data_IF_799063562062
#
_entry.id   IF_799063562062
#
_cell.length_a   1.000
_cell.length_b   1.000
_cell.length_c   1.000
_cell.angle_alpha   90.00
_cell.angle_beta   90.00
_cell.angle_gamma   90.00
#
_symmetry.space_group_name_H-M   'P 1'
#
loop_
_entity.id
_entity.type
_entity.pdbx_description
1 polymer ?
#
# COMPACT_ATOMS: atom_id res chain seq x y z
N UNK A 1 18.30 -9.63 -10.08
CA UNK A 1 18.05 -8.55 -9.35
C UNK A 1 16.74 -7.73 -9.07
N UNK A 2 15.60 -8.12 -8.16
CA UNK A 2 14.59 -7.53 -8.69
C UNK A 2 14.70 -5.61 -7.88
N UNK A 3 15.19 -5.04 -8.43
CA UNK A 3 15.35 -3.47 -8.14
C UNK A 3 14.57 -2.94 -8.46
N UNK A 4 13.67 -1.95 -7.52
CA UNK A 4 12.52 -1.55 -6.78
C UNK A 4 11.52 -2.26 -7.06
N UNK A 5 10.76 -2.90 -6.19
CA UNK A 5 9.78 -3.53 -6.14
C UNK A 5 8.72 -2.32 -5.27
N UNK A 6 7.58 -1.59 -5.98
CA UNK A 6 6.72 -1.09 -4.44
C UNK A 6 6.09 -1.71 -4.00
N UNK A 7 6.33 -2.29 -3.00
CA UNK A 7 5.81 -3.89 -2.62
C UNK A 7 4.36 -3.02 -1.75
N UNK A 8 4.05 -1.93 -1.89
CA UNK A 8 2.54 -1.18 -1.54
C UNK A 8 1.27 -1.32 -2.54
N UNK A 9 2.50 -1.65 -4.42
CA UNK A 9 1.48 -1.16 -5.14
C UNK A 9 0.23 -2.55 -5.34
N UNK A 10 0.26 -3.78 -4.96
CA UNK A 10 -0.60 -4.66 -4.55
C UNK A 10 -1.82 -4.19 -3.71
N UNK A 11 -1.05 -4.19 -2.64
CA UNK A 11 -2.32 -3.62 -1.64
C UNK A 11 -3.00 -2.55 -2.23
N UNK A 12 -2.80 -1.46 -2.52
CA UNK A 12 -3.45 -0.59 -3.58
C UNK A 12 -4.17 -0.69 -4.78
N UNK A 13 -3.67 -1.69 -5.67
CA UNK A 13 -4.77 -2.41 -6.43
C UNK A 13 -5.34 -3.47 -5.57
N UNK A 14 -5.63 -3.43 -4.52
CA UNK A 14 -6.39 -4.61 -3.75
C UNK A 14 -7.65 -3.29 -3.73
N UNK A 15 -6.89 -2.13 -2.96
CA UNK A 15 -8.10 -1.60 -2.44
C UNK A 15 -8.91 -0.95 -3.86
N UNK A 16 -8.19 -0.58 -4.57
CA UNK A 16 -9.17 -0.20 -5.87
C UNK A 16 -9.78 -1.46 -6.26
N UNK A 17 -9.51 -2.41 -6.45
CA UNK A 17 -9.98 -3.54 -7.23
C UNK A 17 -11.35 -4.15 -5.96
N UNK A 18 -11.14 -3.48 -4.59
CA UNK A 18 -12.17 -4.18 -3.85
C UNK A 18 -12.99 -2.71 -4.05
N UNK A 19 -13.20 -1.72 -3.54
CA UNK A 19 -13.96 -0.36 -3.85
C UNK A 19 -14.50 -0.43 -5.34
N UNK A 20 -13.99 -0.82 -6.34
CA UNK A 20 -14.56 -0.49 -7.88
C UNK A 20 -15.62 -1.35 -8.17
N UNK A 21 -15.55 -3.08 -7.37
CA UNK A 21 -16.86 -4.05 -7.15
C UNK A 21 -17.93 -3.29 -6.91
N UNK A 22 -17.76 -1.76 -5.94
CA UNK A 22 -19.22 -1.19 -6.02
C UNK A 22 -19.59 -0.05 -7.11
N UNK A 23 -18.68 0.30 -7.92
CA UNK A 23 -19.18 1.15 -8.93
C UNK A 23 -20.37 0.29 -9.89
N UNK A 24 -20.96 1.70 -10.68
CA UNK A 24 -21.44 1.27 -11.75
C UNK A 24 -20.61 1.84 -13.25
N UNK A 25 -21.02 1.47 -14.47
CA UNK A 25 -20.22 2.00 -15.63
C UNK A 25 -19.67 2.87 -15.95
N UNK A 26 -21.37 3.57 -15.62
CA UNK A 26 -21.33 4.89 -15.88
C UNK A 26 -20.59 6.40 -14.79
N UNK A 27 -19.86 7.10 -15.10
CA UNK A 27 -19.52 8.17 -14.09
C UNK A 27 -18.87 7.38 -12.92
N UNK A 28 -18.24 6.68 -12.91
CA UNK A 28 -17.60 5.58 -11.76
C UNK A 28 -16.59 6.36 -11.00
N UNK A 29 -15.74 7.45 -11.65
CA UNK A 29 -14.98 8.46 -10.63
C UNK A 29 -16.12 9.26 -9.51
N UNK A 30 -17.28 9.73 -10.09
CA UNK A 30 -18.22 10.54 -9.28
C UNK A 30 -18.80 9.29 -8.50
N UNK A 31 -18.27 8.42 -8.15
CA UNK A 31 -19.32 6.98 -7.58
C UNK A 31 -18.53 7.56 -5.78
N UNK A 32 -19.44 7.22 -4.76
CA UNK A 32 -19.06 7.16 -3.54
C UNK A 32 -17.98 6.29 -3.46
N UNK A 33 -18.01 5.17 -3.69
CA UNK A 33 -17.22 3.65 -3.68
C UNK A 33 -15.93 4.34 -4.23
N UNK A 34 -15.34 4.73 -5.36
CA UNK A 34 -14.59 5.40 -5.70
C UNK A 34 -13.76 6.86 -4.80
N UNK A 35 -14.40 7.65 -3.73
CA UNK A 35 -13.89 8.36 -2.96
C UNK A 35 -13.60 8.01 -1.50
N UNK A 36 -14.11 6.83 -1.67
CA UNK A 36 -14.51 6.39 0.20
C UNK A 36 -12.93 5.61 -0.23
N UNK A 37 -12.44 4.65 -1.58
CA UNK A 37 -11.54 3.46 -1.82
C UNK A 37 -10.26 4.78 -1.60
N UNK A 38 -10.53 5.89 -2.64
CA UNK A 38 -9.88 7.00 -3.08
C UNK A 38 -8.83 7.53 -1.05
N UNK A 39 -9.69 7.88 -0.32
CA UNK A 39 -9.72 8.05 0.86
C UNK A 39 -8.47 7.34 1.81
N UNK A 40 -9.19 6.16 1.34
CA UNK A 40 -8.52 4.88 2.03
C UNK A 40 -7.17 4.75 1.50
N UNK A 41 -7.24 4.70 0.44
CA UNK A 41 -5.62 4.34 -0.81
C UNK A 41 -4.89 6.03 -0.21
N UNK A 42 -5.21 7.26 -0.10
CA UNK A 42 -4.68 8.47 0.66
C UNK A 42 -3.91 8.18 2.11
N UNK A 43 -4.56 7.85 3.16
CA UNK A 43 -4.28 7.36 4.21
C UNK A 43 -2.89 6.26 4.23
N UNK A 44 -3.21 5.30 3.67
CA UNK A 44 -2.27 4.48 3.20
C UNK A 44 -1.05 5.51 2.79
N UNK A 45 -0.85 5.84 1.47
CA UNK A 45 -0.11 6.83 0.85
C UNK A 45 0.55 7.40 1.86
N UNK A 46 -0.20 8.11 2.99
CA UNK A 46 0.75 9.03 3.82
C UNK A 46 1.45 8.64 5.02
N UNK A 47 1.07 7.24 4.87
CA UNK A 47 1.65 6.34 6.30
C UNK A 47 3.10 6.24 5.44
N UNK A 48 2.83 5.54 4.09
CA UNK A 48 3.93 4.84 3.26
C UNK A 48 5.30 6.51 3.21
N UNK A 49 4.56 7.84 3.12
CA UNK A 49 5.28 9.28 2.85
C UNK A 49 5.96 9.32 4.53
N UNK A 50 5.56 9.34 5.71
CA UNK A 50 6.07 9.42 6.60
C UNK A 50 6.71 8.41 6.97
N UNK A 51 6.73 7.22 6.54
CA UNK A 51 7.70 6.35 6.49
C UNK A 51 8.99 6.17 6.00
N UNK A 52 9.03 7.36 4.67
CA UNK A 52 10.41 8.34 3.86
C UNK A 52 11.23 8.72 4.86
N UNK A 53 10.26 9.29 6.06
CA UNK A 53 10.90 10.89 6.60
C UNK A 53 11.56 10.25 7.84
N UNK A 54 11.00 9.13 8.38
CA UNK A 54 11.30 8.60 9.35
C UNK A 54 12.49 7.41 9.53
N UNK A 55 12.62 6.86 8.06
CA UNK A 55 13.22 5.48 7.70
C UNK A 55 13.91 5.47 6.67
N UNK A 56 14.10 5.93 5.66
CA UNK A 56 14.37 6.48 4.04
C UNK A 56 14.65 5.06 3.49
N UNK A 57 15.74 4.90 4.21
CA UNK A 57 16.60 3.39 3.39
C UNK A 57 15.45 1.95 3.68
N UNK A 58 14.79 2.13 4.77
CA UNK A 58 13.93 0.74 5.36
C UNK A 58 12.36 1.33 3.83
N UNK A 59 12.12 2.33 3.98
CA UNK A 59 10.98 2.20 2.93
C UNK A 59 11.31 1.53 1.24
N UNK A 60 12.65 1.80 0.89
CA UNK A 60 13.73 1.53 0.01
C UNK A 60 14.02 0.04 0.14
N UNK A 61 13.70 -0.16 1.02
CA UNK A 61 14.27 -1.82 1.53
C UNK A 61 15.58 -2.41 1.48
N UNK A 62 16.24 -1.37 1.56
CA UNK A 62 17.65 -1.52 0.75
C UNK A 62 18.24 -2.03 -0.34
N UNK A 63 17.51 -1.78 -1.31
CA UNK A 63 17.93 -1.70 -2.90
C UNK A 63 18.32 -0.95 -3.48
N UNK A 64 17.83 0.74 -2.73
CA UNK A 64 18.50 2.02 -3.39
C UNK A 64 18.70 2.71 -1.97
N UNK A 65 19.91 3.55 -2.59
CA UNK A 65 20.18 4.55 -1.65
C UNK A 65 19.18 5.63 -2.08
N UNK A 66 18.78 5.99 -0.70
CA UNK A 66 17.79 7.22 -0.65
C UNK A 66 17.76 8.90 -1.41
N UNK A 67 19.34 8.42 -1.54
CA UNK A 67 20.13 10.01 -1.85
C UNK A 67 19.46 10.31 -3.08
N UNK A 68 20.04 9.18 -4.10
CA UNK A 68 20.12 8.84 -5.65
C UNK A 68 18.81 8.73 -5.81
N UNK A 69 17.61 8.07 -5.21
CA UNK A 69 16.32 8.85 -5.42
C UNK A 69 15.32 9.91 -5.20
N UNK A 70 16.35 10.53 -4.27
CA UNK A 70 15.54 11.13 -3.41
C UNK A 70 14.67 12.10 -4.46
N UNK A 71 14.94 12.28 -5.59
CA UNK A 71 13.89 13.03 -6.91
C UNK A 71 12.74 12.50 -7.27
N UNK A 72 13.07 11.09 -7.36
CA UNK A 72 11.11 10.21 -7.00
C UNK A 72 9.73 11.05 -5.92
N UNK A 73 10.61 11.19 -5.11
CA UNK A 73 10.33 11.57 -3.57
C UNK A 73 8.72 11.86 -3.86
N UNK A 74 8.47 12.95 -4.36
CA UNK A 74 7.18 13.84 -4.92
C UNK A 74 6.41 13.16 -5.72
N UNK A 75 6.90 12.01 -6.58
CA UNK A 75 6.20 10.94 -7.60
C UNK A 75 5.51 10.33 -7.08
N UNK A 76 5.89 9.55 -5.75
CA UNK A 76 5.15 8.73 -5.14
C UNK A 76 4.09 8.42 -4.90
N UNK A 77 3.45 9.65 -4.36
CA UNK A 77 1.63 9.63 -4.18
C UNK A 77 0.99 9.85 -4.91
N UNK A 78 1.60 10.48 -6.25
CA UNK A 78 1.31 10.13 -7.83
C UNK A 78 1.24 8.56 -8.13
N UNK A 79 2.49 8.27 -8.29
CA UNK A 79 2.60 6.44 -8.14
C UNK A 79 1.32 5.57 -7.35
N UNK A 80 1.36 5.82 -6.56
CA UNK A 80 0.46 5.38 -5.17
C UNK A 80 -1.15 5.21 -5.42
N UNK A 81 -1.19 6.71 -5.67
CA UNK A 81 -2.49 6.90 -6.28
C UNK A 81 -3.62 6.17 -7.58
N UNK A 82 -2.28 6.41 -8.48
CA UNK A 82 -2.49 5.86 -10.08
C UNK A 82 -2.96 4.53 -10.15
N UNK A 83 -1.81 3.72 -9.14
CA UNK A 83 -1.98 2.05 -8.99
C UNK A 83 -3.36 1.98 -8.36
N UNK A 84 -3.91 2.83 -7.63
CA UNK A 84 -4.97 2.68 -6.66
C UNK A 84 -6.49 2.72 -7.93
N UNK A 85 -6.48 4.07 -8.88
CA UNK A 85 -7.22 4.07 -9.95
C UNK A 85 -7.17 3.41 -10.70
N UNK A 86 -5.86 2.75 -11.27
CA UNK A 86 -5.79 1.40 -11.95
C UNK A 86 -6.96 0.64 -11.46
N UNK A 87 -6.67 0.09 -10.50
CA UNK A 87 -7.45 -0.86 -9.81
C UNK A 87 -8.87 -0.94 -9.63
N UNK A 88 -9.00 0.49 -9.41
CA UNK A 88 -10.52 0.63 -9.72
C UNK A 88 -11.20 0.15 -10.65
N UNK A 89 -10.64 1.20 -11.76
CA UNK A 89 -11.13 1.27 -13.09
C UNK A 89 -11.22 -0.39 -13.74
N UNK A 90 -10.02 -0.83 -13.43
CA UNK A 90 -9.74 -2.36 -13.43
C UNK A 90 -11.38 -3.56 -13.21
N UNK A 91 -12.20 -2.82 -11.75
CA UNK A 91 -12.74 -3.90 -11.34
C UNK A 91 -14.04 -3.87 -12.31
N UNK A 92 -14.21 -2.80 -12.67
CA UNK A 92 -15.53 -2.24 -13.61
C UNK A 92 -16.06 -3.50 -14.58
N UNK A 93 -14.90 -3.45 -15.91
CA UNK A 93 -15.12 -4.86 -16.66
C UNK A 93 -15.35 -6.04 -16.07
N UNK A 94 -13.97 -6.51 -15.09
CA UNK A 94 -13.96 -8.11 -14.35
C UNK A 94 -15.49 -7.87 -13.60
N UNK A 95 -15.95 -6.93 -12.96
CA UNK A 95 -17.26 -7.16 -12.33
C UNK A 95 -18.11 -7.34 -13.35
N UNK A 96 -18.07 -6.71 -14.18
CA UNK A 96 -19.23 -6.85 -15.28
C UNK A 96 -19.13 -8.16 -16.51
N UNK A 97 -18.35 -8.38 -16.27
CA UNK A 97 -18.18 -9.54 -17.06
C UNK A 97 -18.72 -11.37 -15.99
N UNK A 98 -18.17 -11.09 -14.83
CA UNK A 98 -18.04 -12.34 -14.17
C UNK A 98 -17.75 -11.75 -13.02
N UNK A 99 -18.67 -12.42 -11.62
CA UNK A 99 -18.29 -12.18 -10.30
C UNK A 99 -16.75 -12.95 -9.73
N UNK A 100 -16.82 -14.11 -10.80
CA UNK A 100 -15.87 -15.08 -10.57
C UNK A 100 -14.41 -14.40 -10.89
N UNK A 101 -14.55 -13.22 -12.05
CA UNK A 101 -13.15 -13.21 -12.55
C UNK A 101 -12.77 -11.73 -11.52
N UNK A 102 -13.69 -10.88 -11.02
CA UNK A 102 -13.47 -10.04 -10.15
C UNK A 102 -12.73 -10.46 -9.05
N UNK A 103 -13.58 -11.60 -8.56
CA UNK A 103 -12.91 -12.35 -7.05
C UNK A 103 -11.41 -12.99 -7.26
N UNK A 104 -11.57 -13.46 -8.69
CA UNK A 104 -9.93 -14.23 -9.15
C UNK A 104 -8.95 -13.02 -8.80
N UNK A 105 -9.10 -12.26 -9.75
CA UNK A 105 -8.47 -10.92 -9.30
C UNK A 105 -8.38 -9.86 -7.69
N UNK A 106 -9.31 -10.15 -7.29
CA UNK A 106 -8.83 -9.61 -6.16
C UNK A 106 -7.98 -11.05 -5.17
N UNK A 107 -8.42 -12.39 -5.46
CA UNK A 107 -7.70 -13.26 -4.73
C UNK A 107 -6.11 -13.06 -5.30
N UNK A 108 -5.80 -12.99 -6.46
CA UNK A 108 -4.44 -12.70 -7.22
C UNK A 108 -3.62 -11.93 -6.77
N UNK A 109 -4.35 -10.60 -6.34
CA UNK A 109 -4.01 -9.23 -5.96
C UNK A 109 -3.24 -9.73 -4.64
N UNK A 110 -4.19 -10.40 -3.55
CA UNK A 110 -3.78 -10.65 -2.39
C UNK A 110 -2.35 -11.57 -2.35
N UNK A 111 -2.80 -12.66 -3.26
CA UNK A 111 -1.75 -13.97 -3.19
C UNK A 111 0.11 -12.91 -3.75
N UNK A 112 -0.28 -12.18 -4.48
CA UNK A 112 1.01 -11.26 -4.81
C UNK A 112 1.55 -10.74 -3.77
N UNK A 113 0.79 -9.84 -2.82
CA UNK A 113 0.89 -9.42 -1.65
C UNK A 113 1.52 -10.31 -0.90
N UNK A 114 1.00 -11.35 -0.81
CA UNK A 114 1.71 -12.77 0.92
C UNK A 114 3.19 -12.83 -0.21
N UNK A 115 3.28 -12.93 -1.49
CA UNK A 115 4.46 -13.67 -2.31
C UNK A 115 5.30 -12.38 -2.15
N UNK A 116 5.09 -11.23 -2.34
CA UNK A 116 5.98 -10.23 -1.96
C UNK A 116 6.34 -9.64 -0.66
N UNK A 117 5.41 -9.70 0.30
CA UNK A 117 5.94 -10.48 1.76
C UNK A 117 6.82 -11.29 2.44
N UNK A 118 6.63 -12.39 1.66
CA UNK A 118 7.27 -13.48 2.17
C UNK A 118 8.90 -13.44 1.68
N UNK A 119 9.17 -12.84 0.04
CA UNK A 119 10.13 -12.49 -0.32
C UNK A 119 11.17 -11.47 -0.05
N UNK A 120 10.41 -10.55 0.96
CA UNK A 120 10.75 -9.64 1.64
C UNK A 120 10.86 -9.53 2.72
N UNK A 121 10.76 -10.75 3.81
CA UNK A 121 10.04 -10.59 4.96
C UNK A 121 11.25 -10.23 5.72
N UNK A 122 12.72 -10.37 5.35
CA UNK A 122 13.70 -10.47 6.07
C UNK A 122 14.15 -8.74 6.44
N UNK A 123 13.79 -7.82 5.57
CA UNK A 123 13.90 -6.36 5.07
C UNK A 123 12.74 -5.92 5.50
N UNK A 124 11.34 -6.27 5.92
CA UNK A 124 10.50 -5.72 6.05
C UNK A 124 10.02 -5.80 7.50
N UNK A 125 11.06 -6.50 8.07
CA UNK A 125 10.90 -6.69 9.71
C UNK A 125 12.18 -6.09 10.82
N UNK A 126 13.01 -5.44 9.60
CA UNK A 126 14.29 -5.09 10.10
C UNK A 126 14.35 -3.64 9.97
N UNK A 127 14.11 -2.78 10.81
CA UNK A 127 14.50 -1.17 10.11
C UNK A 127 16.05 -0.36 11.29
N UNK A 128 16.54 0.06 10.13
CA UNK A 128 17.46 0.94 10.29
C UNK A 128 18.37 1.33 9.06
N UNK A 129 19.66 2.06 8.97
CA UNK A 129 20.16 2.23 7.98
C UNK A 129 20.33 1.23 6.55
N UNK A 130 21.01 1.26 5.34
CA UNK A 130 21.25 0.23 4.66
C UNK A 130 23.07 -0.07 5.44
N UNK A 131 23.61 0.61 6.07
CA UNK A 131 25.05 0.16 6.86
C UNK A 131 24.86 -0.74 7.82
N UNK A 132 23.88 -0.61 8.89
CA UNK A 132 23.23 -1.03 9.92
C UNK A 132 22.36 -2.43 9.26
N UNK A 133 21.96 -2.84 8.32
CA UNK A 133 21.49 -3.44 7.67
C UNK A 133 22.43 -4.55 7.07
N UNK A 134 23.18 -4.10 6.12
CA UNK A 134 24.38 -5.06 5.84
C UNK A 134 25.47 -5.68 6.90
N UNK A 135 25.54 -4.98 8.18
CA UNK A 135 26.19 -5.57 9.41
C UNK A 135 25.63 -6.52 10.24
N UNK A 136 24.41 -6.70 9.52
CA UNK A 136 23.15 -8.04 10.60
C UNK A 136 23.14 -6.80 12.32
N UNK A 137 23.24 -5.27 12.10
CA UNK A 137 22.75 -4.48 13.34
C UNK A 137 21.41 -3.82 13.33
N UNK A 138 20.68 -3.79 12.51
CA UNK A 138 19.79 -3.66 12.50
C UNK A 138 18.12 -3.91 12.90
N UNK A 139 17.34 -3.27 13.53
CA UNK A 139 16.44 -4.00 14.75
C UNK A 139 15.13 -4.09 14.02
N UNK A 140 14.76 -5.15 14.99
CA UNK A 140 13.50 -5.92 14.36
C UNK A 140 12.53 -4.74 14.98
N UNK A 141 11.31 -4.65 13.85
CA UNK A 141 10.28 -3.04 14.03
C UNK A 141 8.90 -3.54 15.49
N UNK A 142 9.21 -4.78 14.99
CA UNK A 142 7.87 -5.53 16.34
C UNK A 142 8.10 -5.86 17.63
N UNK A 143 9.51 -6.24 17.63
CA UNK A 143 10.41 -6.41 18.83
C UNK A 143 10.71 -5.63 19.43
N UNK A 144 11.86 -4.37 19.27
CA UNK A 144 11.93 -3.19 19.65
C UNK A 144 11.15 -2.66 20.24
N UNK A 145 10.92 -2.22 21.50
CA UNK A 145 9.87 -1.19 22.02
C UNK A 145 10.21 0.05 21.42
N UNK A 146 9.48 0.45 20.14
CA UNK A 146 9.32 1.33 19.50
C UNK A 146 9.33 2.64 20.20
N UNK A 147 10.69 3.25 19.73
CA UNK A 147 10.67 4.23 20.08
C UNK A 147 11.59 5.50 19.28
N UNK A 148 11.16 6.29 18.95
CA UNK A 148 11.10 8.05 18.15
C UNK A 148 9.96 7.06 16.98
N UNK A 149 10.76 7.56 15.69
CA UNK A 149 9.44 7.44 14.69
C UNK A 149 9.05 6.27 14.28
N UNK A 150 9.64 4.80 14.67
CA UNK A 150 9.06 3.55 14.56
C UNK A 150 7.76 3.80 14.97
N UNK A 151 8.06 3.91 16.58
CA UNK A 151 6.78 4.16 17.04
C UNK A 151 5.23 4.87 16.21
N UNK A 152 5.67 5.98 15.63
CA UNK A 152 4.67 6.58 14.93
C UNK A 152 4.28 6.31 13.67
N UNK A 153 5.25 5.24 12.96
CA UNK A 153 4.55 4.30 12.04
C UNK A 153 3.30 3.46 12.39
N UNK A 154 3.91 2.64 13.50
CA UNK A 154 3.37 1.08 14.01
C UNK A 154 1.90 1.71 14.83
N UNK A 155 1.85 3.36 15.33
CA UNK A 155 0.39 3.56 15.69
C UNK A 155 -0.57 3.87 14.39
N UNK A 156 0.33 3.67 13.36
CA UNK A 156 -0.75 4.44 12.35
C UNK A 156 -1.67 3.33 11.16
N UNK A 157 -1.05 2.25 11.50
CA UNK A 157 -1.43 1.00 10.90
C UNK A 157 -3.05 0.98 11.70
N UNK A 158 -3.43 0.78 12.69
CA UNK A 158 -4.69 0.72 13.16
C UNK A 158 -5.68 2.35 12.41
N UNK A 159 -4.84 3.29 11.98
CA UNK A 159 -5.57 4.23 11.72
C UNK A 159 -6.14 4.02 10.22
N UNK A 160 -5.43 3.51 9.37
CA UNK A 160 -5.50 2.90 8.17
C UNK A 160 -6.81 1.83 8.33
N UNK A 161 -6.28 1.14 8.84
CA UNK A 161 -7.76 -0.20 9.13
C UNK A 161 -8.85 0.26 9.34
N UNK A 162 -8.99 1.42 10.44
CA UNK A 162 -10.41 2.13 10.73
C UNK A 162 -10.73 2.76 9.83
N UNK A 163 -9.94 3.33 9.01
CA UNK A 163 -10.07 4.49 7.55
C UNK A 163 -10.77 3.34 6.28
N UNK A 164 -10.12 2.58 6.57
CA UNK A 164 -10.31 1.28 5.16
C UNK A 164 -11.86 0.65 5.96
N UNK A 165 -12.19 0.17 7.06
CA UNK A 165 -13.62 -0.17 7.67
C UNK A 165 -14.80 0.65 7.48
N UNK A 166 -14.32 1.95 8.08
CA UNK A 166 -15.42 2.80 7.69
C UNK A 166 -15.76 3.30 6.72
N UNK A 167 -14.51 3.27 5.75
CA UNK A 167 -14.92 3.46 4.00
C UNK A 167 -15.70 2.52 3.57
N UNK A 168 -15.77 0.93 3.63
CA UNK A 168 -15.95 0.42 3.17
C UNK A 168 -17.65 0.26 3.53
N UNK A 169 -18.10 0.26 5.10
CA UNK A 169 -19.22 0.51 6.10
C UNK A 169 -20.00 1.41 5.25
N UNK A 170 -19.50 2.84 4.92
CA UNK A 170 -20.21 4.00 4.29
C UNK A 170 -20.57 3.31 3.03
N UNK A 171 -19.72 2.73 2.02
CA UNK A 171 -20.14 2.29 0.73
C UNK A 171 -21.12 1.11 0.78
N UNK A 172 -21.30 0.46 1.54
CA UNK A 172 -22.39 -1.09 1.79
C UNK A 172 -23.60 -0.63 2.32
N UNK A 173 -23.92 0.68 3.03
CA UNK A 173 -25.15 1.07 3.41
C UNK A 173 -26.12 1.26 3.01
N UNK A 174 -26.09 1.49 1.32
CA UNK A 174 -27.09 1.89 0.44
C UNK A 174 -27.79 0.11 -0.76
#
# INVERSE_FOLDING_TARGET
MIETFIIDWPVLALIGLAFGGFATRDAWWRSRAFYAGFATAAVFTLVAMLSYLVAPDWMWMYFLDPDDVAWSLPLIPVGYLFVYVVGFAAAIPLRAGSRRMWLGALAATLAMEVVVLRITWDRYHEIGTTREWLNSAAHELFTATPTGPARTIGLMSPVIIIVAIAAFLYVRRQ
#
